data_IF_496361914229
#
_entry.id   IF_496361914229
#
_cell.length_a   1.000
_cell.length_b   1.000
_cell.length_c   1.000
_cell.angle_alpha   90.00
_cell.angle_beta   90.00
_cell.angle_gamma   90.00
#
_symmetry.space_group_name_H-M   'P 1'
#
loop_
_entity.id
_entity.type
_entity.pdbx_description
1 polymer ?
#
# COMPACT_ATOMS: atom_id res chain seq x y z
N UNK A 1 28.76 19.48 6.58
CA UNK A 1 27.21 19.49 6.39
C UNK A 1 26.56 17.83 6.40
N UNK A 2 25.14 17.89 6.71
CA UNK A 2 24.80 16.61 7.31
C UNK A 2 23.85 16.96 5.71
N UNK A 3 23.58 15.29 5.02
CA UNK A 3 22.52 15.34 4.43
C UNK A 3 21.76 14.07 5.10
N UNK A 4 19.96 14.43 4.46
CA UNK A 4 19.38 13.46 4.92
C UNK A 4 19.23 12.07 3.34
N UNK A 5 19.39 11.14 4.50
CA UNK A 5 19.38 10.19 3.70
C UNK A 5 18.80 9.49 2.77
N UNK A 6 17.32 10.17 2.98
CA UNK A 6 15.84 9.71 1.91
C UNK A 6 16.04 10.77 1.36
N UNK A 7 15.74 12.03 1.18
CA UNK A 7 15.46 13.10 0.31
C UNK A 7 17.54 13.49 -0.58
N UNK A 8 18.11 13.32 0.30
CA UNK A 8 19.28 13.86 -0.01
C UNK A 8 19.56 15.53 -0.22
N UNK A 9 18.84 16.04 1.02
CA UNK A 9 19.03 17.48 0.95
C UNK A 9 20.18 17.25 2.03
N UNK A 10 20.98 18.71 1.75
CA UNK A 10 21.87 19.04 2.70
C UNK A 10 21.34 20.16 4.00
N UNK A 11 21.78 19.93 5.40
CA UNK A 11 21.59 20.75 6.18
C UNK A 11 22.94 20.92 7.02
N UNK A 12 22.70 22.13 7.38
CA UNK A 12 24.04 23.13 8.02
C UNK A 12 24.25 22.50 9.80
N UNK A 13 23.16 22.00 9.84
CA UNK A 13 23.33 21.45 11.23
C UNK A 13 22.51 20.44 11.70
N UNK A 14 23.20 19.34 12.34
CA UNK A 14 22.47 17.80 12.73
C UNK A 14 21.14 18.24 13.57
N UNK A 15 21.01 19.13 13.92
CA UNK A 15 19.49 19.50 15.03
C UNK A 15 18.46 19.94 13.91
N UNK A 16 18.89 20.70 12.83
CA UNK A 16 17.67 21.09 11.49
C UNK A 16 17.80 19.45 10.64
N UNK A 17 18.80 18.87 10.20
CA UNK A 17 18.29 17.34 10.03
C UNK A 17 17.42 16.48 10.91
N UNK A 18 17.95 16.62 12.01
CA UNK A 18 16.40 15.64 13.11
C UNK A 18 15.77 15.99 12.74
N UNK A 19 14.88 16.67 13.23
CA UNK A 19 13.44 17.51 12.90
C UNK A 19 13.04 17.64 11.70
N UNK A 20 14.21 17.22 10.50
CA UNK A 20 13.16 17.46 9.35
C UNK A 20 12.58 15.87 9.00
N UNK A 21 11.59 16.05 7.80
CA UNK A 21 10.52 15.43 7.70
C UNK A 21 10.36 15.39 6.01
N UNK A 22 10.75 14.77 5.35
CA UNK A 22 10.50 14.57 4.23
C UNK A 22 9.62 13.45 3.50
N UNK A 23 9.14 13.50 2.28
CA UNK A 23 8.05 12.42 1.77
C UNK A 23 8.70 10.96 1.88
N UNK A 24 9.71 10.74 1.63
CA UNK A 24 11.01 9.64 1.44
C UNK A 24 10.82 9.55 2.74
N UNK A 25 11.29 10.28 4.24
CA UNK A 25 11.31 9.58 5.24
C UNK A 25 9.98 9.53 5.64
N UNK A 26 9.42 10.22 5.71
CA UNK A 26 7.42 9.90 6.47
C UNK A 26 7.32 9.06 6.02
N UNK A 27 7.56 8.22 4.95
CA UNK A 27 6.91 7.30 4.47
C UNK A 27 7.24 6.04 4.93
N UNK A 28 9.03 6.04 5.27
CA UNK A 28 9.29 4.95 5.80
C UNK A 28 8.63 4.96 7.82
N UNK A 29 8.45 6.22 8.25
CA UNK A 29 7.93 6.14 9.78
C UNK A 29 6.62 6.34 9.40
N UNK A 30 5.81 5.90 8.63
CA UNK A 30 4.61 5.25 8.72
C UNK A 30 4.53 3.12 8.28
N UNK A 31 5.38 2.86 8.48
CA UNK A 31 5.69 1.95 8.10
C UNK A 31 4.79 0.74 9.07
N UNK A 32 4.61 1.12 10.65
CA UNK A 32 4.17 -0.02 11.35
C UNK A 32 2.48 0.55 11.62
N UNK A 33 2.06 1.69 11.07
CA UNK A 33 0.51 1.67 10.55
C UNK A 33 0.35 0.53 9.90
N UNK A 34 -1.65 0.06 10.57
CA UNK A 34 -1.85 -1.31 9.76
C UNK A 34 -2.09 -0.79 8.37
N UNK A 35 -2.45 0.78 8.28
CA UNK A 35 -3.33 1.09 6.70
C UNK A 35 -2.00 0.98 5.71
N UNK A 36 -0.61 1.10 5.92
CA UNK A 36 0.19 1.04 5.05
C UNK A 36 1.27 -0.47 5.34
N UNK A 37 0.65 -1.16 6.48
CA UNK A 37 1.19 -2.85 5.86
C UNK A 37 0.68 -3.04 5.48
N UNK A 38 -1.04 -3.08 5.38
CA UNK A 38 -2.30 -3.49 4.20
C UNK A 38 -1.82 -3.45 2.40
N UNK A 39 -1.56 -1.40 2.42
CA UNK A 39 -0.92 -1.13 1.57
C UNK A 39 0.05 -1.79 0.87
N UNK A 40 1.63 -2.10 1.41
CA UNK A 40 2.11 -2.84 1.07
C UNK A 40 2.32 -4.77 0.84
N UNK A 41 1.67 -4.75 1.38
CA UNK A 41 1.05 -6.24 0.87
C UNK A 41 0.32 -6.37 -0.31
N UNK A 42 -0.97 -5.42 0.02
CA UNK A 42 -1.00 -5.10 -1.82
C UNK A 42 -0.12 -5.26 -3.03
N UNK A 43 0.58 -3.85 -2.57
CA UNK A 43 1.23 -3.72 -3.59
C UNK A 43 2.16 -4.81 -4.50
N UNK A 44 3.05 -5.78 -2.73
CA UNK A 44 3.40 -7.05 -3.35
C UNK A 44 2.69 -7.92 -4.39
N UNK A 45 1.53 -8.07 -4.15
CA UNK A 45 0.35 -8.87 -4.76
C UNK A 45 -0.02 -8.79 -5.77
N UNK A 46 0.34 -7.08 -5.92
CA UNK A 46 0.30 -6.50 -7.69
C UNK A 46 1.04 -6.81 -8.55
N UNK A 47 2.65 -6.72 -7.88
CA UNK A 47 3.61 -7.01 -8.65
C UNK A 47 3.82 -8.77 -8.86
N UNK A 48 3.11 -9.59 -7.86
CA UNK A 48 2.86 -11.07 -8.11
C UNK A 48 2.36 -11.70 -9.03
N UNK A 49 1.13 -10.97 -9.52
CA UNK A 49 0.00 -11.32 -10.35
C UNK A 49 0.53 -10.63 -11.41
N UNK A 50 1.10 -9.34 -11.55
CA UNK A 50 1.21 -8.54 -12.86
C UNK A 50 2.58 -9.05 -13.73
N UNK A 51 3.69 -9.34 -12.76
CA UNK A 51 4.83 -9.71 -13.31
C UNK A 51 5.56 -11.46 -13.27
N UNK A 52 5.04 -11.94 -12.38
CA UNK A 52 5.33 -13.02 -11.60
C UNK A 52 5.88 -12.74 -10.51
N UNK A 53 6.44 -14.19 -9.72
CA UNK A 53 6.90 -13.91 -8.41
C UNK A 53 8.36 -13.50 -9.05
N UNK A 54 9.26 -13.01 -9.83
CA UNK A 54 10.25 -13.19 -10.36
C UNK A 54 11.38 -12.10 -9.29
N UNK A 55 10.38 -10.89 -8.42
CA UNK A 55 11.67 -10.39 -7.54
C UNK A 55 10.70 -10.02 -6.22
N UNK A 56 11.47 -10.52 -5.30
CA UNK A 56 10.93 -9.66 -3.94
C UNK A 56 10.80 -8.38 -4.05
N UNK A 57 9.89 -7.91 -3.40
CA UNK A 57 10.11 -6.31 -3.40
C UNK A 57 10.00 -5.50 -1.83
N UNK A 58 10.81 -4.91 -1.43
CA UNK A 58 11.01 -4.54 -0.29
C UNK A 58 10.19 -3.49 -0.12
N UNK A 59 10.13 -2.88 1.25
CA UNK A 59 9.34 -1.92 1.70
C UNK A 59 9.72 -0.54 1.01
N UNK A 60 11.38 -0.43 1.01
CA UNK A 60 11.74 0.78 0.18
C UNK A 60 11.56 0.70 -1.07
N UNK A 61 11.58 -0.27 -1.88
CA UNK A 61 10.78 -0.58 -2.79
C UNK A 61 9.35 0.07 -3.19
N UNK A 62 8.42 -0.01 -1.67
CA UNK A 62 7.68 0.56 -1.62
C UNK A 62 7.27 1.94 -1.57
N UNK A 63 7.87 2.16 -0.61
CA UNK A 63 8.07 3.78 -0.36
C UNK A 63 8.47 4.81 -1.31
N UNK A 64 9.50 4.27 -2.30
CA UNK A 64 9.90 4.65 -3.47
C UNK A 64 9.37 4.52 -4.65
N UNK A 65 7.98 4.07 -4.57
CA UNK A 65 7.17 3.37 -5.71
C UNK A 65 5.94 5.09 -5.99
N UNK A 66 5.47 5.49 -7.38
CA UNK A 66 5.02 6.49 -7.32
C UNK A 66 3.38 5.76 -7.11
N UNK A 67 3.11 4.80 -7.06
CA UNK A 67 2.11 4.30 -6.55
C UNK A 67 1.95 3.64 -4.93
N UNK A 68 2.91 4.71 -4.25
CA UNK A 68 2.64 4.57 -2.93
C UNK A 68 1.28 4.90 -1.99
N UNK A 69 1.02 6.51 -2.70
CA UNK A 69 -0.37 6.91 -2.05
C UNK A 69 -1.44 5.98 -2.43
N UNK A 70 -1.22 5.67 -3.64
CA UNK A 70 -2.22 4.51 -4.01
C UNK A 70 -3.03 3.52 -3.05
N UNK A 71 -1.97 2.74 -2.90
CA UNK A 71 -1.56 1.30 -1.81
C UNK A 71 -1.85 1.56 -0.65
N UNK A 72 -1.71 2.80 -0.02
CA UNK A 72 -1.74 3.53 1.37
C UNK A 72 -2.88 3.65 1.38
N UNK A 73 -3.79 4.55 0.83
CA UNK A 73 -5.23 4.67 0.71
C UNK A 73 -6.07 3.89 0.31
N UNK A 74 -5.97 2.37 -0.74
CA UNK A 74 -6.17 1.39 -0.40
C UNK A 74 -6.12 0.46 1.58
N UNK A 75 -5.09 0.56 1.89
CA UNK A 75 -4.81 -0.32 2.91
C UNK A 75 -5.52 0.52 3.79
N UNK A 76 -5.60 1.98 4.56
CA UNK A 76 -6.46 2.77 5.23
C UNK A 76 -7.82 2.30 5.07
N UNK A 77 -8.34 2.44 3.84
CA UNK A 77 -9.77 2.45 3.82
C UNK A 77 -10.46 0.92 4.02
N UNK A 78 -9.62 -0.57 3.38
CA UNK A 78 -9.75 -1.64 4.34
C UNK A 78 -9.70 -1.76 5.55
N UNK A 79 -9.09 -1.03 6.49
CA UNK A 79 -8.76 -1.02 8.14
C UNK A 79 -10.18 -0.19 8.50
N UNK A 80 -10.53 1.14 7.98
CA UNK A 80 -11.50 1.97 8.10
C UNK A 80 -12.95 1.28 8.25
N UNK A 81 -13.06 0.27 7.01
CA UNK A 81 -14.52 -0.64 6.62
C UNK A 81 -14.61 -2.23 7.45
N UNK A 82 -12.90 -2.30 7.89
CA UNK A 82 -12.53 -3.68 8.35
C UNK A 82 -13.17 -4.94 7.25
N UNK A 83 -12.12 -4.44 6.36
CA UNK A 83 -12.76 -5.32 4.86
C UNK A 83 -12.38 -6.62 5.10
N UNK A 84 -12.97 -7.67 4.60
CA UNK A 84 -12.81 -9.18 4.97
C UNK A 84 -11.56 -9.53 4.00
N UNK A 85 -11.21 -10.28 4.53
CA UNK A 85 -9.64 -11.06 3.73
C UNK A 85 -8.66 -9.65 2.90
N UNK A 86 -8.38 -8.58 3.41
CA UNK A 86 -7.92 -7.64 2.85
C UNK A 86 -7.03 -8.42 1.49
N UNK A 87 -6.31 -9.81 2.07
CA UNK A 87 -5.46 -10.24 0.50
C UNK A 87 -6.16 -10.78 -0.38
N UNK A 88 -7.77 -11.59 -0.02
CA UNK A 88 -8.18 -11.80 -1.22
C UNK A 88 -9.00 -10.81 -2.38
N UNK A 89 -9.58 -9.78 -1.29
CA UNK A 89 -10.08 -8.75 -2.28
C UNK A 89 -9.08 -8.08 -2.80
N UNK A 90 -7.69 -7.98 -2.49
CA UNK A 90 -6.87 -7.64 -3.56
C UNK A 90 -6.81 -8.17 -4.56
N UNK A 91 -6.59 -9.31 -4.75
CA UNK A 91 -6.47 -10.89 -5.92
C UNK A 91 -7.46 -10.38 -6.47
N UNK A 92 -9.38 -9.97 -5.44
CA UNK A 92 -10.13 -9.95 -6.77
C UNK A 92 -9.75 -8.78 -7.63
N UNK A 93 -9.75 -7.56 -6.85
CA UNK A 93 -9.09 -6.09 -7.53
C UNK A 93 -8.46 -6.71 -8.76
N UNK A 94 -7.43 -7.37 -8.58
CA UNK A 94 -6.85 -7.65 -9.58
C UNK A 94 -7.08 -8.46 -11.17
N UNK A 95 -7.99 -9.29 -10.47
CA UNK A 95 -8.73 -10.48 -11.51
C UNK A 95 -9.28 -9.32 -12.28
N UNK A 96 -10.35 -8.58 -11.78
CA UNK A 96 -11.56 -8.04 -12.80
C UNK A 96 -10.70 -6.53 -13.40
N UNK A 97 -9.40 -6.21 -13.22
CA UNK A 97 -8.77 -5.40 -13.85
C UNK A 97 -9.16 -3.90 -13.07
N UNK A 98 -9.62 -4.12 -12.30
CA UNK A 98 -9.86 -2.72 -11.04
C UNK A 98 -8.43 -1.44 -11.41
N UNK A 99 -8.66 -0.55 -11.30
CA UNK A 99 -7.85 0.25 -11.67
C UNK A 99 -7.60 0.97 -9.97
N UNK A 100 -6.34 0.82 -9.79
CA UNK A 100 -5.98 1.12 -8.27
C UNK A 100 -6.61 2.39 -7.76
N UNK A 101 -6.49 3.37 -8.56
CA UNK A 101 -7.34 4.55 -8.00
C UNK A 101 -8.74 3.92 -7.66
N UNK A 102 -9.19 3.35 -7.84
CA UNK A 102 -10.94 3.09 -7.63
C UNK A 102 -10.67 1.95 -6.56
N UNK A 103 -9.81 0.94 -6.31
CA UNK A 103 -9.92 0.40 -5.27
C UNK A 103 -10.42 0.76 -3.68
N UNK A 104 -10.78 1.94 -3.39
CA UNK A 104 -10.87 2.26 -2.04
C UNK A 104 -12.20 2.91 -2.84
N UNK A 105 -13.35 2.24 -2.70
CA UNK A 105 -15.21 2.35 -3.11
C UNK A 105 -15.43 1.66 -2.29
N UNK A 106 -16.76 2.05 -1.98
CA UNK A 106 -17.71 1.64 -1.18
C UNK A 106 -18.38 0.48 -2.36
N UNK A 107 -18.54 1.01 -3.78
CA UNK A 107 -19.12 0.44 -4.63
C UNK A 107 -18.29 -1.36 -4.69
N UNK A 108 -17.21 -0.90 -5.55
CA UNK A 108 -16.75 -1.86 -5.69
C UNK A 108 -16.36 -3.06 -4.44
N UNK A 109 -16.08 -2.63 -3.59
CA UNK A 109 -16.47 -3.34 -2.37
C UNK A 109 -17.27 -3.82 -1.76
N UNK A 110 -18.76 -3.40 -2.12
CA UNK A 110 -19.85 -4.22 -2.63
C UNK A 110 -19.88 -5.42 -3.34
N UNK A 111 -19.41 -4.63 -4.61
CA UNK A 111 -19.21 -5.91 -5.83
C UNK A 111 -18.45 -7.23 -5.24
N UNK A 112 -17.20 -7.23 -4.45
CA UNK A 112 -16.47 -8.15 -3.73
C UNK A 112 -17.22 -8.84 -2.94
N UNK A 113 -17.89 -8.35 -1.89
CA UNK A 113 -18.72 -8.50 -1.11
C UNK A 113 -19.69 -10.05 -1.69
N UNK A 114 -20.08 -8.97 -2.44
CA UNK A 114 -21.17 -10.28 -2.80
C UNK A 114 -20.38 -11.57 -3.67
N UNK A 115 -19.36 -11.25 -4.71
CA UNK A 115 -18.65 -12.22 -4.83
C UNK A 115 -18.28 -13.55 -4.03
N UNK A 116 -17.64 -12.68 -2.68
CA UNK A 116 -17.34 -13.36 -1.63
C UNK A 116 -18.14 -14.23 -0.72
N UNK A 117 -19.55 -13.79 -0.57
CA UNK A 117 -20.34 -14.35 -0.29
C UNK A 117 -20.90 -15.29 -0.73
N UNK A 118 -21.35 -15.29 -1.99
CA UNK A 118 -21.72 -17.13 -3.20
C UNK A 118 -20.84 -18.00 -3.21
N UNK A 119 -19.22 -17.17 -2.93
CA UNK A 119 -18.56 -18.63 -2.84
C UNK A 119 -17.98 -19.06 -1.38
N UNK A 120 -18.17 -18.61 -0.25
CA UNK A 120 -18.52 -19.07 0.83
C UNK A 120 -19.98 -20.02 1.43
N UNK A 121 -20.87 -19.32 0.98
CA UNK A 121 -22.21 -19.99 0.78
C UNK A 121 -22.41 -21.67 0.53
N UNK A 122 -21.54 -21.31 -1.04
CA UNK A 122 -21.63 -22.98 -1.70
C UNK A 122 -20.38 -23.60 -1.15
N UNK A 123 -19.37 -23.00 -0.38
CA UNK A 123 -18.27 -24.23 0.38
C UNK A 123 -19.14 -24.50 1.53
#
# INVERSE_FOLDING_TARGET
>A
MTQCQYCKKDFARETSLAVHVCEPKRRRQERAERGVELGFQAYIRFYEMSQGSAKLKTFDDFADSPYYRAFVKFGRYCVATRAINPAQFTAWLLKHNKKIDNWGSDKIYTEYLLDYLKVEAVA
#
